data_IF_288347018831
#
_entry.id   IF_288347018831
#
_cell.length_a   1.000
_cell.length_b   1.000
_cell.length_c   1.000
_cell.angle_alpha   90.00
_cell.angle_beta   90.00
_cell.angle_gamma   90.00
#
_symmetry.space_group_name_H-M   'P 1'
#
loop_
_entity.id
_entity.type
_entity.pdbx_description
1 polymer ?
#
# COMPACT_ATOMS: atom_id res chain seq x y z
N UNK A 1 -2.92 18.80 -24.83
CA UNK A 1 -2.66 16.96 -24.61
C UNK A 1 -1.10 16.91 -25.76
N UNK A 2 -0.29 15.90 -24.94
CA UNK A 2 0.73 15.66 -25.38
C UNK A 2 2.33 15.06 -23.98
N UNK A 3 1.58 15.80 -23.04
CA UNK A 3 2.64 15.26 -21.50
C UNK A 3 2.82 14.35 -21.40
N UNK A 4 1.61 13.81 -21.29
CA UNK A 4 1.69 12.37 -20.77
C UNK A 4 2.47 11.21 -21.58
N UNK A 5 3.65 10.54 -20.48
CA UNK A 5 4.70 10.17 -20.88
C UNK A 5 6.11 10.55 -20.61
N UNK A 6 5.45 12.02 -20.14
CA UNK A 6 6.73 12.79 -20.22
C UNK A 6 7.61 13.00 -18.76
N UNK A 7 8.89 13.40 -18.76
CA UNK A 7 9.66 13.72 -17.32
C UNK A 7 8.99 15.04 -16.84
N UNK A 8 9.45 14.48 -15.28
CA UNK A 8 9.01 15.46 -13.93
C UNK A 8 10.03 15.38 -13.51
N UNK A 9 11.07 16.14 -13.97
CA UNK A 9 12.29 16.56 -12.98
C UNK A 9 12.34 17.66 -11.95
N UNK A 10 13.42 17.47 -10.79
CA UNK A 10 13.71 18.75 -10.22
C UNK A 10 14.74 19.75 -10.89
N UNK A 11 14.80 20.83 -10.40
CA UNK A 11 16.29 21.71 -10.58
C UNK A 11 17.75 21.50 -10.31
N UNK A 12 17.70 20.04 -10.49
CA UNK A 12 19.24 19.62 -10.70
C UNK A 12 18.83 18.28 -11.15
N UNK A 13 17.90 18.39 -12.26
CA UNK A 13 17.51 17.30 -13.74
C UNK A 13 17.16 16.02 -13.08
N UNK A 14 17.27 15.38 -11.72
CA UNK A 14 16.57 14.51 -11.40
C UNK A 14 15.19 13.77 -11.56
N UNK A 15 14.57 13.14 -12.23
CA UNK A 15 13.24 12.72 -12.53
C UNK A 15 12.28 12.46 -11.50
N UNK A 16 11.68 13.07 -11.04
CA UNK A 16 10.85 13.16 -9.77
C UNK A 16 9.56 12.10 -10.50
N UNK A 17 9.00 12.25 -11.54
CA UNK A 17 7.74 11.92 -11.89
C UNK A 17 7.97 11.66 -13.44
N UNK A 18 6.40 10.93 -13.82
CA UNK A 18 5.71 10.72 -15.46
C UNK A 18 4.80 11.46 -15.05
N UNK A 19 4.74 12.44 -15.77
CA UNK A 19 3.17 13.21 -16.05
C UNK A 19 2.54 11.89 -17.02
N UNK A 20 1.35 12.14 -15.94
CA UNK A 20 0.08 11.07 -16.73
C UNK A 20 -1.11 11.75 -16.73
N UNK A 21 -1.88 12.81 -16.12
CA UNK A 21 -3.06 13.27 -16.16
C UNK A 21 -3.06 14.59 -15.91
N UNK A 22 -3.95 15.27 -16.51
CA UNK A 22 -4.18 16.62 -16.39
C UNK A 22 -5.63 16.82 -15.63
N UNK A 23 -6.33 17.54 -14.35
CA UNK A 23 -7.37 17.76 -14.35
C UNK A 23 -7.93 18.89 -14.76
N UNK A 24 -8.95 19.08 -15.62
CA UNK A 24 -9.33 20.00 -16.64
C UNK A 24 -11.53 19.30 -16.73
N UNK A 25 -12.03 20.27 -16.70
CA UNK A 25 -13.38 20.13 -17.18
C UNK A 25 -13.26 19.91 -18.88
N UNK A 26 -12.38 20.74 -19.75
CA UNK A 26 -12.39 21.33 -20.79
C UNK A 26 -11.79 20.56 -21.79
N UNK A 27 -10.52 19.20 -21.11
CA UNK A 27 -9.51 18.89 -22.42
C UNK A 27 -8.16 19.78 -22.12
N UNK A 28 -8.17 20.87 -21.79
CA UNK A 28 -6.85 21.71 -21.68
C UNK A 28 -6.62 21.89 -20.53
N UNK A 29 -5.00 22.25 -20.24
CA UNK A 29 -5.08 22.60 -18.88
C UNK A 29 -4.82 23.12 -18.36
N UNK A 30 -5.55 23.12 -17.31
CA UNK A 30 -6.16 24.17 -16.10
C UNK A 30 -5.01 24.71 -14.94
N UNK A 31 -3.79 24.23 -15.34
CA UNK A 31 -3.39 24.43 -13.73
C UNK A 31 -2.85 22.96 -12.56
N UNK A 32 -3.50 22.53 -13.36
CA UNK A 32 -3.54 20.93 -11.79
C UNK A 32 -2.38 19.94 -13.37
N UNK A 33 -1.38 19.11 -12.82
CA UNK A 33 -0.91 17.87 -13.52
C UNK A 33 -0.64 16.76 -12.44
N UNK A 34 -1.00 15.79 -13.00
CA UNK A 34 -0.16 14.70 -12.00
C UNK A 34 0.12 13.97 -12.20
N UNK A 35 1.76 13.29 -11.93
CA UNK A 35 2.55 12.73 -12.22
C UNK A 35 2.70 11.20 -11.41
N UNK A 36 3.02 9.86 -11.83
CA UNK A 36 3.51 8.93 -11.25
C UNK A 36 4.45 9.16 -10.77
N UNK A 37 4.62 8.87 -9.14
CA UNK A 37 6.22 9.23 -8.53
C UNK A 37 6.95 7.75 -9.43
N UNK A 38 8.05 8.62 -9.95
CA UNK A 38 9.55 8.29 -9.94
C UNK A 38 10.17 6.75 -9.39
N UNK A 39 9.52 6.74 -7.82
CA UNK A 39 10.03 5.24 -7.28
C UNK A 39 9.22 4.16 -7.52
N UNK A 40 7.54 4.40 -8.04
CA UNK A 40 6.99 3.76 -8.47
C UNK A 40 6.81 3.21 -9.22
N UNK A 41 7.28 4.06 -10.53
CA UNK A 41 7.95 3.60 -11.74
C UNK A 41 9.12 3.12 -12.32
N UNK A 42 10.08 2.91 -10.95
CA UNK A 42 11.08 2.05 -11.31
C UNK A 42 10.77 0.67 -10.90
N UNK A 43 10.19 0.36 -9.83
CA UNK A 43 9.39 -0.99 -9.55
C UNK A 43 8.47 -1.30 -10.61
N UNK A 44 7.62 -1.20 -11.14
CA UNK A 44 6.86 -1.30 -12.30
C UNK A 44 7.49 -2.24 -13.71
N UNK A 45 8.67 -0.74 -14.09
CA UNK A 45 9.37 -1.01 -15.28
C UNK A 45 10.24 -2.44 -14.90
N UNK A 46 10.57 -2.79 -13.30
CA UNK A 46 11.72 -3.65 -13.37
C UNK A 46 10.91 -5.01 -13.34
N UNK A 47 9.80 -5.11 -12.61
CA UNK A 47 9.23 -6.05 -12.89
C UNK A 47 8.41 -6.76 -14.51
N UNK A 48 8.26 -6.07 -15.68
CA UNK A 48 8.36 -5.79 -16.85
C UNK A 48 9.34 -6.25 -17.59
N UNK A 49 10.69 -5.56 -17.23
CA UNK A 49 11.81 -6.57 -17.70
C UNK A 49 11.97 -7.76 -17.39
N UNK A 50 11.86 -7.94 -16.05
CA UNK A 50 12.11 -9.10 -15.34
C UNK A 50 11.01 -10.41 -15.80
N UNK A 51 10.23 -10.11 -15.24
CA UNK A 51 9.10 -11.45 -15.64
C UNK A 51 7.92 -11.02 -16.99
N UNK A 52 8.28 -9.84 -17.65
CA UNK A 52 6.74 -9.48 -18.76
C UNK A 52 5.78 -9.06 -18.10
N UNK A 53 5.58 -8.88 -17.31
CA UNK A 53 4.44 -8.83 -16.18
C UNK A 53 4.50 -7.68 -14.59
N UNK A 54 3.29 -7.26 -14.44
CA UNK A 54 3.81 -6.37 -12.91
C UNK A 54 3.70 -7.30 -12.18
N UNK A 55 4.53 -7.67 -10.90
CA UNK A 55 4.37 -8.66 -9.73
C UNK A 55 3.16 -7.24 -8.59
N UNK A 56 1.90 -7.57 -8.73
CA UNK A 56 1.15 -7.46 -7.37
C UNK A 56 1.82 -8.07 -6.75
N UNK A 57 1.76 -7.28 -5.13
CA UNK A 57 1.74 -8.16 -3.87
C UNK A 57 0.73 -7.30 -3.01
N UNK A 58 -0.10 -8.39 -1.52
CA UNK A 58 -0.62 -7.86 -0.91
C UNK A 58 -0.50 -8.28 0.72
N UNK A 59 -0.93 -8.07 1.68
CA UNK A 59 -1.07 -9.14 3.07
C UNK A 59 -2.05 -10.22 2.91
N UNK A 60 -2.62 -10.53 2.08
CA UNK A 60 -3.48 -11.74 1.77
C UNK A 60 -4.45 -11.20 3.51
N UNK A 61 -5.17 -10.29 3.79
CA UNK A 61 -6.07 -9.90 5.07
C UNK A 61 -7.41 -9.81 4.13
N UNK A 62 -8.81 -10.08 5.11
CA UNK A 62 -9.55 -9.20 5.21
C UNK A 62 -10.26 -8.96 6.17
N UNK A 63 -11.32 -8.08 6.20
CA UNK A 63 -11.99 -7.11 7.54
C UNK A 63 -12.03 -5.67 7.29
N UNK A 64 -11.79 -4.93 7.92
CA UNK A 64 -12.60 -3.43 8.68
C UNK A 64 -11.68 -2.58 8.90
N UNK A 65 -12.39 -1.07 8.73
CA UNK A 65 -11.63 -0.16 9.47
C UNK A 65 -12.34 0.05 10.81
N UNK A 66 -11.27 0.06 11.63
CA UNK A 66 -11.38 -0.09 13.04
C UNK A 66 -12.49 1.74 13.19
N UNK A 67 -12.63 2.27 12.38
CA UNK A 67 -13.58 3.42 12.54
C UNK A 67 -14.65 3.31 12.18
N UNK A 68 -15.10 2.31 11.63
CA UNK A 68 -16.46 1.99 11.15
C UNK A 68 -17.26 0.91 11.77
N UNK A 69 -16.68 -0.24 12.97
CA UNK A 69 -16.80 -1.29 13.35
C UNK A 69 -17.12 -0.91 15.16
N UNK A 70 -16.16 0.44 15.68
CA UNK A 70 -15.56 0.34 16.79
C UNK A 70 -16.36 0.19 17.91
N UNK A 71 -17.66 0.77 17.69
CA UNK A 71 -18.63 1.11 18.55
C UNK A 71 -19.75 -0.48 18.66
N UNK A 72 -19.59 -1.22 17.51
CA UNK A 72 -20.52 -2.57 17.27
C UNK A 72 -19.47 -3.68 17.97
N UNK A 73 -17.94 -3.55 18.15
CA UNK A 73 -17.33 -4.43 18.80
C UNK A 73 -16.76 -3.85 19.81
N UNK A 74 -17.28 -2.90 20.53
CA UNK A 74 -16.63 -2.05 21.66
C UNK A 74 -15.09 -2.01 21.63
N UNK A 75 -14.40 -1.84 20.29
CA UNK A 75 -12.96 -1.57 20.09
C UNK A 75 -12.37 -0.65 21.14
N UNK A 76 -11.10 -0.88 21.98
CA UNK A 76 -10.65 0.12 22.73
C UNK A 76 -9.44 1.29 21.66
N UNK A 77 -8.66 0.52 20.36
CA UNK A 77 -8.55 1.43 19.43
C UNK A 77 -9.56 2.18 18.63
N UNK A 78 -8.90 3.21 18.32
CA UNK A 78 -9.66 4.36 16.98
C UNK A 78 -9.63 4.32 16.00
N UNK A 79 -8.34 3.80 15.59
CA UNK A 79 -8.42 3.77 14.04
C UNK A 79 -7.34 2.34 13.83
N UNK A 80 -7.02 2.69 12.70
CA UNK A 80 -6.30 1.20 12.15
C UNK A 80 -7.26 -0.15 11.12
N UNK A 81 -6.64 -0.89 10.90
CA UNK A 81 -7.49 -2.34 10.53
C UNK A 81 -7.46 -3.25 11.12
N UNK A 82 -8.92 -3.58 11.10
CA UNK A 82 -8.83 -5.04 12.10
C UNK A 82 -9.08 -5.66 10.83
N UNK A 83 -8.49 -7.24 11.33
CA UNK A 83 -8.59 -8.27 10.43
C UNK A 83 -8.95 -9.44 11.42
N UNK A 84 -9.92 -9.44 10.32
CA UNK A 84 -10.92 -10.19 10.40
C UNK A 84 -10.80 -12.08 10.25
N UNK A 85 -10.23 -11.50 8.97
CA UNK A 85 -9.72 -13.22 8.48
C UNK A 85 -8.54 -13.07 7.90
N UNK A 86 -7.73 -14.20 8.05
CA UNK A 86 -6.17 -14.57 6.85
C UNK A 86 -6.03 -15.68 6.12
N UNK A 87 -5.96 -15.17 4.53
CA UNK A 87 -6.09 -15.83 3.36
C UNK A 87 -4.83 -17.30 3.46
N UNK A 88 -5.26 -18.25 3.52
CA UNK A 88 -4.54 -19.65 3.35
C UNK A 88 -3.32 -19.58 2.40
N UNK A 89 -1.90 -19.60 2.69
CA UNK A 89 -0.94 -19.83 1.84
C UNK A 89 -0.52 -18.00 1.67
N UNK A 90 -1.33 -16.78 2.40
CA UNK A 90 -0.80 -15.44 2.02
C UNK A 90 0.38 -15.46 2.67
N UNK A 91 0.76 -14.13 2.72
CA UNK A 91 1.92 -12.98 3.18
C UNK A 91 1.68 -13.29 5.06
N UNK A 92 0.49 -13.11 5.38
CA UNK A 92 -0.05 -12.50 6.59
C UNK A 92 0.00 -13.94 7.37
N UNK A 93 -0.38 -14.94 6.83
CA UNK A 93 -0.59 -16.32 7.52
C UNK A 93 0.97 -16.70 7.47
N UNK A 94 2.04 -17.26 6.82
CA UNK A 94 3.28 -17.45 7.07
C UNK A 94 3.74 -16.08 8.11
N UNK A 95 3.80 -14.77 8.12
CA UNK A 95 3.77 -13.68 9.17
C UNK A 95 3.77 -13.94 10.54
N UNK A 96 2.41 -14.95 10.62
CA UNK A 96 1.69 -14.74 12.21
C UNK A 96 0.82 -13.85 12.42
N UNK A 97 0.38 -13.35 11.32
CA UNK A 97 -0.48 -12.39 11.22
C UNK A 97 -2.00 -13.20 11.84
N UNK A 98 -2.76 -12.93 13.10
CA UNK A 98 -4.20 -13.60 12.89
C UNK A 98 -5.36 -12.87 13.13
N UNK A 99 -6.57 -13.41 12.93
CA UNK A 99 -7.83 -12.61 13.31
C UNK A 99 -7.87 -12.32 14.58
N UNK A 100 -8.21 -10.76 14.48
CA UNK A 100 -8.31 -10.19 15.75
C UNK A 100 -7.19 -9.13 16.16
N UNK A 101 -6.31 -8.96 14.82
CA UNK A 101 -5.44 -8.17 14.96
C UNK A 101 -5.51 -6.97 14.48
N UNK A 102 -5.01 -6.01 15.19
CA UNK A 102 -5.11 -4.37 14.91
C UNK A 102 -3.78 -3.68 13.66
N UNK A 103 -3.98 -3.50 13.17
CA UNK A 103 -3.03 -3.15 12.05
C UNK A 103 -2.84 -1.76 12.11
N UNK A 104 -1.47 -1.34 12.67
CA UNK A 104 -1.61 0.28 13.44
C UNK A 104 -0.67 0.51 12.67
N UNK A 105 0.50 -0.02 12.02
CA UNK A 105 1.57 0.48 11.06
C UNK A 105 2.03 -0.36 9.93
N UNK A 106 2.40 0.37 9.09
CA UNK A 106 2.93 -0.94 7.75
C UNK A 106 4.37 -0.21 7.58
N UNK A 107 5.94 -0.95 7.89
CA UNK A 107 7.05 0.08 6.93
C UNK A 107 7.16 1.29 8.07
N UNK A 108 6.39 1.46 9.24
CA UNK A 108 6.67 2.47 9.90
C UNK A 108 5.55 3.97 9.52
N UNK A 109 4.53 3.47 8.72
CA UNK A 109 3.70 4.07 8.03
C UNK A 109 2.55 4.28 8.84
N UNK A 110 1.64 4.65 9.01
CA UNK A 110 0.46 5.00 9.85
C UNK A 110 -0.66 4.22 9.13
N UNK A 111 -1.49 3.34 9.64
CA UNK A 111 -2.75 2.77 8.97
C UNK A 111 -3.76 2.87 9.64
N UNK A 112 -4.81 3.90 9.23
CA UNK A 112 -5.78 4.09 9.89
C UNK A 112 -6.91 3.59 8.75
N UNK A 113 -7.03 3.15 7.63
CA UNK A 113 -7.71 2.09 6.68
C UNK A 113 -7.33 1.21 6.04
N UNK A 114 -8.33 0.61 5.27
CA UNK A 114 -7.21 -0.31 3.66
C UNK A 114 -6.24 0.22 3.45
N UNK A 115 -7.23 1.45 2.83
CA UNK A 115 -6.31 1.76 1.51
C UNK A 115 -5.08 2.19 1.78
N UNK A 116 -4.76 2.69 3.08
CA UNK A 116 -3.58 3.24 3.70
C UNK A 116 -2.73 1.97 3.33
N UNK A 117 -2.99 0.71 3.64
CA UNK A 117 -1.93 -0.80 3.39
C UNK A 117 -2.27 -0.88 1.92
N UNK A 118 -2.80 -0.67 1.06
CA UNK A 118 -2.73 -0.72 -0.51
C UNK A 118 -2.27 0.11 -0.52
N UNK A 119 -1.59 0.98 -0.61
CA UNK A 119 -0.98 2.46 -0.93
C UNK A 119 0.45 1.88 -0.32
N UNK A 120 0.89 1.06 0.87
CA UNK A 120 2.36 0.89 1.17
C UNK A 120 2.17 -0.06 -0.19
N UNK A 121 2.06 -1.37 -0.05
CA UNK A 121 2.26 -2.04 -1.19
C UNK A 121 2.00 -1.86 -2.21
N UNK A 122 1.76 -0.93 -2.97
CA UNK A 122 1.80 -0.13 -3.78
C UNK A 122 3.83 0.09 -4.69
N UNK A 123 4.64 -0.03 -3.81
CA UNK A 123 5.65 0.35 -3.47
C UNK A 123 6.70 -0.76 -3.23
N UNK A 124 6.27 -2.04 -2.90
CA UNK A 124 6.37 -3.52 -2.54
C UNK A 124 6.37 -4.37 -3.50
N UNK A 125 7.78 -5.26 -3.67
CA UNK A 125 7.76 -5.91 -4.53
C UNK A 125 7.94 -7.68 -3.96
N UNK A 126 7.20 -8.85 -4.50
CA UNK A 126 7.81 -10.06 -4.39
C UNK A 126 8.64 -10.02 -3.47
N UNK A 127 8.68 -11.35 -2.49
CA UNK A 127 10.42 -11.34 -1.29
C UNK A 127 10.50 -10.15 -0.81
N UNK A 128 9.99 -8.99 -0.73
CA UNK A 128 10.65 -7.70 0.38
C UNK A 128 9.79 -7.77 1.54
N UNK A 129 10.50 -8.09 2.97
CA UNK A 129 9.99 -7.81 4.15
C UNK A 129 9.28 -6.52 4.11
N UNK A 130 8.03 -7.21 5.12
CA UNK A 130 7.53 -5.58 5.16
C UNK A 130 7.39 -5.79 7.40
N UNK A 131 7.28 -4.54 7.93
CA UNK A 131 7.06 -4.31 8.99
C UNK A 131 6.05 -4.24 9.81
N UNK A 132 5.04 -4.76 10.36
CA UNK A 132 4.05 -4.48 11.01
C UNK A 132 3.78 -4.04 12.69
N UNK A 133 3.44 -3.40 12.81
CA UNK A 133 2.83 -2.78 13.98
C UNK A 133 1.43 -3.11 14.54
N UNK A 134 1.17 -4.08 15.33
CA UNK A 134 -0.09 -4.54 15.67
C UNK A 134 -0.43 -4.39 16.95
N UNK A 135 -1.86 -4.08 17.20
CA UNK A 135 -2.26 -4.81 18.47
C UNK A 135 -2.96 -5.73 19.00
N UNK A 136 -2.38 -7.23 19.43
CA UNK A 136 -3.35 -7.98 19.83
C UNK A 136 -3.76 -8.04 20.88
N UNK A 137 -5.14 -8.00 21.44
CA UNK A 137 -5.47 -8.52 22.30
C UNK A 137 -5.26 -7.49 23.51
N UNK A 138 -5.20 -6.21 23.37
CA UNK A 138 -4.58 -4.92 24.03
C UNK A 138 -3.26 -4.73 23.99
N UNK A 139 -2.04 -5.95 23.49
CA UNK A 139 -0.67 -5.66 23.69
C UNK A 139 -0.38 -5.46 22.04
N UNK A 140 0.71 -4.54 22.47
CA UNK A 140 1.61 -4.19 21.51
C UNK A 140 2.45 -5.12 20.58
N UNK A 141 2.73 -5.81 19.29
CA UNK A 141 3.58 -6.59 18.61
C UNK A 141 4.18 -6.10 17.43
N UNK A 142 5.22 -6.67 17.04
CA UNK A 142 5.90 -5.90 15.70
C UNK A 142 5.63 -7.30 15.13
N UNK A 143 5.26 -7.95 13.86
CA UNK A 143 5.24 -9.02 13.04
C UNK A 143 5.94 -8.92 11.76
N UNK A 144 7.11 -9.31 11.12
CA UNK A 144 7.68 -9.22 10.19
C UNK A 144 7.50 -10.41 9.27
N UNK A 145 7.09 -9.70 7.93
CA UNK A 145 6.34 -10.94 7.07
C UNK A 145 7.40 -10.49 5.49
N UNK A 146 7.23 -11.77 4.93
CA UNK A 146 7.62 -11.66 3.85
C UNK A 146 6.66 -11.25 2.95
N UNK A 147 6.38 -10.65 2.07
CA UNK A 147 5.73 -10.52 0.38
C UNK A 147 5.92 -11.36 -0.07
N UNK A 148 4.74 -12.00 -0.67
CA UNK A 148 4.58 -13.04 -1.67
C UNK A 148 3.41 -12.53 -2.93
N UNK A 149 3.45 -13.17 -4.18
CA UNK A 149 2.80 -13.00 -5.29
C UNK A 149 1.00 -13.10 -4.88
N UNK A 150 0.85 -11.97 -5.01
CA UNK A 150 -0.85 -11.82 -4.95
C UNK A 150 -1.30 -13.38 -5.33
N UNK A 151 -2.43 -13.75 -4.57
CA UNK A 151 -3.11 -15.00 -5.17
C UNK A 151 -4.42 -14.09 -5.93
#
# INVERSE_FOLDING_TARGET
>A
PGNSGGALVNDQGNLVGINSAIATPTGVYAGYSFAIPSNLAKVIIKDIIENGDIERVNLGIEGYDVKDIKEDFNLSENNGFYVEDVYIGSAAQFGGLLPGDIIKRVNGQRINELEDIKRVMKFNKVGDTVKLNVVRNGTKKTIKLKLRKSM
#
